data_IF_101931758551
#
_entry.id   IF_101931758551
#
_cell.length_a   1.000
_cell.length_b   1.000
_cell.length_c   1.000
_cell.angle_alpha   90.00
_cell.angle_beta   90.00
_cell.angle_gamma   90.00
#
_symmetry.space_group_name_H-M   'P 1'
#
loop_
_entity.id
_entity.type
_entity.pdbx_description
1 polymer ?
#
# COMPACT_ATOMS: atom_id res chain seq x y z
N UNK A 1 -19.75 -19.22 -10.13
CA UNK A 1 -20.41 -17.97 -9.39
C UNK A 1 -20.92 -16.72 -9.94
N UNK A 2 -21.41 -15.98 -9.81
CA UNK A 2 -22.48 -15.27 -10.85
C UNK A 2 -21.21 -13.79 -10.48
N UNK A 3 -20.58 -13.42 -9.80
CA UNK A 3 -19.55 -12.33 -9.92
C UNK A 3 -17.82 -12.78 -9.98
N UNK A 4 -17.21 -12.34 -10.49
CA UNK A 4 -16.29 -12.46 -10.46
C UNK A 4 -15.29 -12.02 -8.91
N UNK A 5 -13.87 -12.50 -8.95
CA UNK A 5 -13.24 -12.05 -7.78
C UNK A 5 -12.63 -10.06 -7.83
N UNK A 6 -13.01 -9.84 -9.28
CA UNK A 6 -12.24 -8.31 -8.96
C UNK A 6 -13.36 -7.92 -8.88
N UNK A 7 -15.00 -7.94 -9.48
CA UNK A 7 -15.73 -8.04 -9.12
C UNK A 7 -16.30 -7.15 -7.60
N UNK A 8 -15.93 -8.46 -6.70
CA UNK A 8 -16.31 -8.60 -5.76
C UNK A 8 -15.42 -7.58 -4.89
N UNK A 9 -14.13 -7.62 -5.51
CA UNK A 9 -13.20 -6.85 -4.43
C UNK A 9 -13.43 -5.20 -4.94
N UNK A 10 -13.83 -4.61 -6.06
CA UNK A 10 -14.97 -3.56 -6.71
C UNK A 10 -15.55 -2.83 -5.22
N UNK A 11 -16.92 -3.96 -5.52
CA UNK A 11 -17.60 -4.03 -4.42
C UNK A 11 -17.64 -3.84 -3.20
N UNK A 12 -16.79 -4.57 -2.05
CA UNK A 12 -16.06 -4.08 -0.87
C UNK A 12 -15.21 -3.33 -0.75
N UNK A 13 -14.67 -2.14 -1.93
CA UNK A 13 -14.06 -1.13 -1.49
C UNK A 13 -14.81 -0.06 -1.65
N UNK A 14 -16.17 -0.38 -2.71
CA UNK A 14 -17.01 0.83 -2.68
C UNK A 14 -17.54 1.04 -1.14
N UNK A 15 -17.71 -0.22 -0.28
CA UNK A 15 -18.42 -0.08 1.42
C UNK A 15 -17.54 0.27 1.92
N UNK A 16 -18.18 1.94 2.36
CA UNK A 16 -16.77 2.90 3.97
C UNK A 16 -16.35 1.76 5.15
N UNK A 17 -16.94 0.78 5.47
CA UNK A 17 -16.69 0.21 6.45
C UNK A 17 -15.70 -0.54 6.53
N UNK A 18 -15.11 -1.17 4.92
CA UNK A 18 -14.35 -2.48 4.44
C UNK A 18 -13.04 -1.42 3.92
N UNK A 19 -12.92 -0.52 3.79
CA UNK A 19 -12.29 0.27 3.15
C UNK A 19 -10.62 -0.03 3.35
N UNK A 20 -10.17 -0.18 4.82
CA UNK A 20 -9.07 -0.77 5.45
C UNK A 20 -8.86 -2.37 5.80
N UNK A 21 -9.94 -2.97 5.35
CA UNK A 21 -9.88 -4.75 5.04
C UNK A 21 -8.61 -4.95 4.09
N UNK A 22 -7.83 -5.59 4.92
CA UNK A 22 -7.06 -6.37 4.13
C UNK A 22 -8.04 -7.60 2.66
N UNK A 23 -7.46 -7.36 1.34
CA UNK A 23 -8.09 -8.14 0.43
C UNK A 23 -6.84 -8.94 -0.15
N UNK A 24 -6.78 -9.99 -0.20
CA UNK A 24 -5.60 -10.90 -1.13
C UNK A 24 -6.75 -11.63 -2.32
N UNK A 25 -5.69 -11.55 -3.38
CA UNK A 25 -6.65 -12.42 -4.16
C UNK A 25 -5.56 -14.10 -4.26
N UNK A 26 -6.57 -14.98 -4.30
CA UNK A 26 -5.95 -16.04 -4.37
C UNK A 26 -6.46 -16.99 -5.62
N UNK A 27 -5.60 -17.15 -6.56
CA UNK A 27 -5.99 -16.76 -7.92
C UNK A 27 -5.14 -17.98 -8.53
N UNK A 28 -5.83 -19.21 -9.19
CA UNK A 28 -5.03 -20.02 -10.74
C UNK A 28 -4.76 -19.24 -11.70
N UNK A 29 -4.90 -18.00 -12.19
CA UNK A 29 -4.75 -17.46 -13.27
C UNK A 29 -3.60 -16.27 -13.00
N UNK A 30 -2.39 -17.09 -13.62
CA UNK A 30 -1.35 -16.13 -13.91
C UNK A 30 -0.84 -15.48 -14.63
N UNK A 31 -0.62 -14.53 -14.68
CA UNK A 31 0.22 -13.22 -15.40
C UNK A 31 0.39 -11.86 -14.73
N UNK A 32 1.00 -11.51 -15.44
CA UNK A 32 1.28 -9.79 -14.74
C UNK A 32 0.18 -8.99 -14.68
N UNK A 33 -0.48 -9.06 -15.89
CA UNK A 33 -1.71 -8.29 -16.00
C UNK A 33 -2.93 -8.38 -15.20
N UNK A 34 -3.21 -9.70 -14.69
CA UNK A 34 -4.58 -9.94 -13.51
C UNK A 34 -3.89 -9.31 -12.08
N UNK A 35 -2.77 -9.26 -11.67
CA UNK A 35 -2.10 -9.41 -10.64
C UNK A 35 -1.92 -7.58 -10.51
N UNK A 36 -1.53 -6.78 -11.80
CA UNK A 36 -1.70 -5.25 -11.35
C UNK A 36 -3.24 -4.91 -11.99
N UNK A 37 -4.12 -5.69 -12.49
CA UNK A 37 -5.46 -5.46 -12.58
C UNK A 37 -6.14 -5.22 -11.01
N UNK A 38 -5.52 -6.65 -10.36
CA UNK A 38 -6.01 -7.08 -8.59
C UNK A 38 -5.64 -5.99 -7.32
N UNK A 39 -4.36 -5.29 -8.30
CA UNK A 39 -3.85 -4.37 -6.95
C UNK A 39 -4.35 -2.94 -7.29
N UNK A 40 -5.13 -2.81 -9.01
CA UNK A 40 -6.01 -1.33 -9.01
C UNK A 40 -6.79 -1.51 -8.06
N UNK A 41 -7.69 -2.12 -8.45
CA UNK A 41 -8.76 -2.40 -7.49
C UNK A 41 -8.89 -2.39 -6.02
N UNK A 42 -7.25 -2.08 -5.61
CA UNK A 42 -7.23 -1.98 -4.29
C UNK A 42 -7.43 -2.95 -3.25
N UNK A 43 -6.87 -4.30 -3.80
CA UNK A 43 -6.31 -5.66 -3.15
C UNK A 43 -4.91 -5.15 -2.87
N UNK A 44 -4.74 -5.87 -1.15
CA UNK A 44 -3.43 -5.38 -0.47
C UNK A 44 -2.39 -6.69 -0.58
N UNK A 45 -2.62 -7.51 -1.48
CA UNK A 45 -1.98 -8.95 -2.08
C UNK A 45 -2.84 -9.96 -3.56
N UNK A 46 -2.12 -10.28 -3.85
CA UNK A 46 -2.31 -11.10 -5.08
C UNK A 46 -1.55 -12.35 -5.21
N UNK A 47 -2.16 -13.87 -5.01
CA UNK A 47 -1.23 -15.03 -4.80
C UNK A 47 -1.59 -15.75 -5.71
N UNK A 48 -0.87 -16.60 -6.64
CA UNK A 48 -0.59 -17.47 -7.29
C UNK A 48 -1.02 -18.50 -6.91
N UNK A 49 -1.64 -19.60 -7.45
CA UNK A 49 -2.05 -21.42 -7.19
C UNK A 49 -0.95 -21.78 -8.00
N UNK A 50 -0.40 -22.94 -7.69
CA UNK A 50 -0.18 -23.72 -6.48
C UNK A 50 0.56 -22.79 -5.17
N UNK A 51 0.01 -22.48 -3.94
CA UNK A 51 0.90 -21.94 -3.12
C UNK A 51 1.17 -22.93 -2.20
N UNK A 52 2.17 -23.18 -1.25
CA UNK A 52 1.90 -23.97 0.34
C UNK A 52 1.21 -23.74 1.26
N UNK A 53 0.50 -24.39 2.17
CA UNK A 53 -0.34 -23.69 3.31
C UNK A 53 0.56 -22.87 4.18
N UNK A 54 2.13 -23.32 4.86
CA UNK A 54 2.61 -22.42 5.15
C UNK A 54 3.42 -21.05 4.69
N UNK A 55 3.18 -20.69 3.10
CA UNK A 55 3.48 -19.36 2.87
C UNK A 55 2.66 -19.17 2.66
N UNK A 56 0.74 -19.12 2.48
CA UNK A 56 -0.39 -18.69 2.48
C UNK A 56 -0.35 -17.96 3.78
N UNK A 57 -0.03 -18.78 4.94
CA UNK A 57 -0.22 -18.37 6.59
C UNK A 57 0.63 -17.25 6.62
N UNK A 58 1.71 -17.52 6.41
CA UNK A 58 2.85 -16.70 6.38
C UNK A 58 2.29 -14.93 5.81
N UNK A 59 1.83 -15.09 4.60
CA UNK A 59 1.16 -13.70 3.57
C UNK A 59 -0.14 -13.34 4.64
N UNK A 60 -1.13 -14.20 4.96
CA UNK A 60 -2.35 -13.76 5.58
C UNK A 60 -1.88 -12.92 7.14
N UNK A 61 -0.58 -13.81 8.04
CA UNK A 61 0.06 -13.45 9.16
C UNK A 61 0.40 -11.80 8.95
N UNK A 62 1.29 -11.84 7.51
CA UNK A 62 1.99 -10.68 7.31
C UNK A 62 0.75 -9.32 7.05
N UNK A 63 -0.21 -10.08 6.17
CA UNK A 63 -1.43 -8.92 6.08
C UNK A 63 -2.11 -8.46 7.00
N UNK A 64 -2.34 -9.14 8.49
CA UNK A 64 -3.11 -9.12 9.27
C UNK A 64 -2.13 -8.48 10.67
N UNK A 65 -1.16 -8.90 10.68
CA UNK A 65 -0.18 -8.50 11.79
C UNK A 65 -0.25 -6.57 11.10
N UNK A 66 0.51 -6.18 10.47
CA UNK A 66 0.35 -5.33 10.16
C UNK A 66 -1.10 -4.39 9.90
N UNK A 67 -2.71 -5.41 10.32
CA UNK A 67 -3.58 -4.94 11.01
C UNK A 67 -3.74 -3.94 12.34
N UNK A 68 -3.07 -5.62 13.03
CA UNK A 68 -3.08 -5.52 14.64
C UNK A 68 -1.93 -4.36 15.16
N UNK A 69 -0.19 -3.99 14.31
CA UNK A 69 0.10 -3.57 14.58
C UNK A 69 -0.06 -1.57 14.34
N UNK A 70 -1.59 -1.67 14.61
CA UNK A 70 -1.87 -0.09 14.38
C UNK A 70 -2.22 0.28 16.07
N UNK A 71 -1.51 -0.55 17.06
CA UNK A 71 -1.55 -0.16 18.65
C UNK A 71 0.22 0.23 18.69
N UNK A 72 0.41 1.47 18.56
CA UNK A 72 1.73 1.85 18.38
C UNK A 72 2.80 1.65 19.42
N UNK A 73 3.52 1.24 19.52
CA UNK A 73 4.75 1.41 20.46
C UNK A 73 4.71 2.88 21.15
N UNK A 74 5.30 3.27 22.44
CA UNK A 74 4.32 4.98 23.06
C UNK A 74 5.40 5.85 22.74
N UNK A 75 6.35 5.70 21.39
CA UNK A 75 7.16 6.68 20.95
C UNK A 75 6.91 7.66 19.68
N UNK A 76 6.11 6.70 18.57
CA UNK A 76 6.60 7.44 17.26
C UNK A 76 5.54 8.51 17.48
N UNK A 77 5.46 9.71 16.70
CA UNK A 77 4.47 11.06 16.50
C UNK A 77 3.26 9.82 16.03
N UNK A 78 2.31 10.71 16.68
CA UNK A 78 0.66 10.15 16.37
C UNK A 78 0.17 10.90 15.13
N UNK A 79 0.82 11.97 14.93
CA UNK A 79 0.59 12.47 13.45
C UNK A 79 2.07 13.31 12.98
N UNK A 80 2.06 12.90 11.62
CA UNK A 80 3.12 13.74 11.32
C UNK A 80 2.71 14.46 9.79
N UNK A 81 3.61 15.59 9.53
CA UNK A 81 3.02 16.38 8.92
C UNK A 81 4.43 17.05 8.14
N UNK A 82 4.47 17.08 6.71
CA UNK A 82 5.35 17.32 5.83
C UNK A 82 4.53 17.99 4.56
N UNK A 83 4.99 19.32 4.54
CA UNK A 83 4.48 20.34 3.55
C UNK A 83 2.81 19.91 3.23
N UNK A 84 2.21 19.63 2.28
CA UNK A 84 0.64 19.44 2.29
C UNK A 84 -0.30 18.00 2.92
N UNK A 85 1.27 17.22 3.10
CA UNK A 85 0.76 15.88 3.69
C UNK A 85 0.93 15.97 5.14
N UNK A 86 -0.37 15.85 6.00
CA UNK A 86 -0.68 15.59 6.71
C UNK A 86 -1.25 13.87 7.25
N UNK A 87 -0.84 12.97 8.08
CA UNK A 87 -0.67 12.30 8.41
C UNK A 87 -1.47 11.38 10.08
N UNK A 88 -2.20 10.83 10.12
CA UNK A 88 -2.56 10.09 10.93
C UNK A 88 -2.73 8.85 11.57
N UNK A 89 -1.12 8.56 11.90
CA UNK A 89 -1.06 6.80 12.14
C UNK A 89 -1.63 5.94 12.83
N UNK A 90 -2.37 6.63 13.67
CA UNK A 90 -3.81 5.67 14.78
C UNK A 90 -4.93 5.63 14.24
N UNK A 91 -5.62 7.07 13.29
CA UNK A 91 -6.40 6.57 12.95
C UNK A 91 -6.81 6.22 11.27
N UNK A 92 -5.82 6.18 10.86
CA UNK A 92 -5.00 5.70 9.24
C UNK A 92 -6.19 6.90 8.23
N UNK A 93 -5.42 7.92 9.08
CA UNK A 93 -6.08 9.23 8.23
C UNK A 93 -5.49 9.90 7.61
N UNK A 94 -4.98 10.46 6.27
CA UNK A 94 -4.64 11.16 5.67
C UNK A 94 -5.38 12.52 4.79
N UNK A 95 -4.71 13.71 4.97
CA UNK A 95 -5.08 14.51 4.62
C UNK A 95 -4.39 15.12 3.55
N UNK A 96 -4.81 15.94 2.30
CA UNK A 96 -3.67 16.37 1.46
C UNK A 96 -4.05 17.85 1.03
N UNK A 97 -3.26 18.55 1.53
CA UNK A 97 -3.92 20.34 1.37
C UNK A 97 -4.72 20.67 2.65
N UNK A 98 -5.23 19.85 3.61
CA UNK A 98 -6.35 20.08 4.19
C UNK A 98 -7.32 19.20 3.91
N UNK A 99 -7.78 18.58 2.85
CA UNK A 99 -8.60 17.53 2.56
C UNK A 99 -8.56 15.83 2.75
N UNK A 100 -9.33 15.51 3.58
CA UNK A 100 -9.09 14.32 3.73
C UNK A 100 -9.44 13.27 2.70
N UNK A 101 -8.37 12.86 2.13
CA UNK A 101 -8.01 11.38 1.27
C UNK A 101 -8.37 10.13 1.94
N UNK A 102 -8.69 9.43 1.04
CA UNK A 102 -9.01 7.77 1.97
C UNK A 102 -8.13 7.40 0.72
N UNK A 103 -6.76 6.33 1.72
CA UNK A 103 -5.90 5.38 1.01
C UNK A 103 -6.21 4.01 1.71
N UNK A 104 -6.26 2.90 0.57
CA UNK A 104 -6.13 1.61 1.28
C UNK A 104 -4.80 1.67 1.99
N UNK A 105 -4.89 0.34 2.58
CA UNK A 105 -3.88 0.17 3.73
C UNK A 105 -2.70 0.41 3.07
N UNK A 106 -2.12 -0.78 2.00
CA UNK A 106 -1.09 -0.60 1.16
C UNK A 106 -0.08 0.68 0.82
N UNK A 107 -1.46 1.54 0.18
CA UNK A 107 -0.98 2.81 -0.29
C UNK A 107 -0.59 3.80 1.10
N UNK A 108 -1.24 3.46 1.86
CA UNK A 108 -0.91 4.38 3.05
C UNK A 108 0.36 3.72 4.25
N UNK A 109 0.86 2.55 4.19
CA UNK A 109 1.64 2.02 4.66
C UNK A 109 2.59 2.90 3.98
N UNK A 110 2.99 2.67 2.11
CA UNK A 110 3.65 3.11 1.38
C UNK A 110 4.00 4.52 1.48
N UNK A 111 2.85 5.53 1.71
CA UNK A 111 2.87 6.84 1.93
C UNK A 111 3.41 7.41 3.61
N UNK A 112 2.89 6.61 4.25
CA UNK A 112 3.49 6.70 5.88
C UNK A 112 5.00 6.35 6.08
N UNK A 113 5.98 5.13 5.43
CA UNK A 113 7.05 5.28 5.22
C UNK A 113 7.70 6.31 4.30
N UNK A 114 7.48 6.65 3.25
CA UNK A 114 8.13 8.19 2.26
C UNK A 114 8.05 9.23 3.21
N UNK A 115 7.00 9.20 4.12
CA UNK A 115 6.71 10.59 4.87
C UNK A 115 7.79 10.10 6.38
N UNK A 116 7.89 9.49 6.72
CA UNK A 116 8.46 9.16 7.69
C UNK A 116 10.31 9.06 7.66
N UNK A 117 10.59 8.84 6.07
CA UNK A 117 11.57 9.16 5.72
C UNK A 117 11.86 9.96 4.64
N UNK A 118 11.86 11.36 4.65
CA UNK A 118 11.81 12.28 3.71
C UNK A 118 13.46 12.67 3.51
N UNK A 119 13.75 12.82 1.74
CA UNK A 119 14.80 12.99 1.00
C UNK A 119 15.71 11.49 0.75
N UNK A 120 15.66 10.23 1.47
CA UNK A 120 15.93 8.99 1.60
C UNK A 120 15.26 8.28 -0.02
N UNK A 121 16.28 8.00 -0.73
CA UNK A 121 16.09 6.81 -1.90
C UNK A 121 15.49 5.77 -1.24
N UNK A 122 14.69 5.18 -1.96
CA UNK A 122 14.48 3.09 -1.06
C UNK A 122 14.39 2.80 -2.40
N UNK A 123 14.89 1.64 -2.52
CA UNK A 123 14.59 0.67 -3.75
C UNK A 123 13.25 0.17 -4.03
N UNK A 124 12.73 -0.85 -4.59
CA UNK A 124 11.67 -1.49 -4.63
C UNK A 124 11.52 -2.52 -3.57
N UNK A 125 12.49 -3.01 -3.55
CA UNK A 125 12.82 -4.03 -2.98
C UNK A 125 13.07 -3.91 -1.42
N UNK A 126 13.28 -2.60 -1.12
CA UNK A 126 13.53 -1.91 0.16
C UNK A 126 12.07 -1.75 0.77
N UNK A 127 11.31 -1.16 -0.04
CA UNK A 127 9.42 -0.57 -0.06
C UNK A 127 9.10 -1.98 0.51
N UNK A 128 8.89 -3.08 -0.85
CA UNK A 128 8.78 -4.06 -0.47
C UNK A 128 8.54 -5.07 0.75
N UNK A 129 10.00 -4.95 0.91
CA UNK A 129 10.25 -5.79 2.43
C UNK A 129 9.35 -4.97 3.87
N UNK A 130 10.04 -3.86 3.53
CA UNK A 130 9.29 -2.82 5.15
C UNK A 130 8.02 -2.94 4.94
N UNK A 131 7.62 -2.73 3.68
CA UNK A 131 5.74 -2.71 3.92
C UNK A 131 4.84 -4.20 3.69
N UNK A 132 5.61 -5.17 3.35
CA UNK A 132 4.76 -6.18 2.94
C UNK A 132 5.56 -7.11 4.02
N UNK A 133 7.08 -7.24 4.36
CA UNK A 133 7.88 -8.41 5.03
C UNK A 133 8.39 -9.11 4.29
N UNK A 134 9.79 -9.57 4.84
CA UNK A 134 10.67 -10.23 4.24
C UNK A 134 10.86 -11.44 3.22
N UNK A 135 9.59 -12.26 3.58
CA UNK A 135 8.98 -12.90 3.35
C UNK A 135 7.92 -13.68 2.08
N UNK A 136 7.87 -12.42 1.52
CA UNK A 136 6.98 -12.00 0.33
C UNK A 136 7.85 -11.87 -0.98
N UNK A 137 7.65 -13.13 -1.73
CA UNK A 137 7.76 -13.42 -3.16
C UNK A 137 6.76 -12.47 -3.96
N UNK A 138 6.76 -11.16 -4.18
CA UNK A 138 6.13 -10.28 -4.80
C UNK A 138 6.68 -9.44 -5.74
N UNK A 139 6.26 -9.55 -7.07
CA UNK A 139 6.87 -8.42 -8.41
C UNK A 139 7.31 -7.38 -7.49
N UNK A 140 8.42 -6.71 -8.37
CA UNK A 140 8.70 -5.49 -7.93
C UNK A 140 8.19 -4.53 -8.44
N UNK A 141 7.08 -4.95 -9.21
CA UNK A 141 5.93 -3.81 -9.84
C UNK A 141 4.97 -3.60 -8.82
N UNK A 142 4.59 -4.42 -8.07
CA UNK A 142 4.04 -4.16 -6.69
C UNK A 142 4.45 -2.75 -6.62
N UNK A 143 5.19 -2.33 -6.13
CA UNK A 143 5.48 -0.95 -5.42
C UNK A 143 4.88 0.09 -6.58
N UNK A 144 4.99 0.10 -7.72
CA UNK A 144 4.74 0.59 -9.11
C UNK A 144 3.48 1.52 -9.15
N UNK A 145 2.72 0.15 -8.96
CA UNK A 145 1.15 0.41 -8.93
C UNK A 145 0.81 0.98 -7.76
N UNK A 146 1.10 0.75 -6.86
CA UNK A 146 0.80 1.47 -5.47
C UNK A 146 1.74 3.01 -5.27
N UNK A 147 2.78 3.26 -5.75
CA UNK A 147 3.42 4.49 -6.11
C UNK A 147 2.04 5.56 -6.34
N UNK A 148 1.97 4.74 -8.32
CA UNK A 148 0.81 5.25 -9.25
C UNK A 148 -0.22 5.85 -8.42
N UNK A 149 -0.98 4.95 -7.48
CA UNK A 149 -2.25 5.25 -7.10
C UNK A 149 -2.11 6.47 -5.53
N UNK A 150 -0.69 6.36 -5.27
CA UNK A 150 -0.56 7.30 -4.49
C UNK A 150 -0.45 8.76 -5.08
N UNK A 151 -0.04 8.62 -6.24
CA UNK A 151 0.53 10.21 -6.85
C UNK A 151 -0.72 10.52 -7.26
N UNK A 152 -2.01 9.80 -7.54
CA UNK A 152 -3.37 9.96 -8.08
C UNK A 152 -3.80 10.54 -6.95
N UNK A 153 -3.79 10.58 -5.82
CA UNK A 153 -4.58 10.79 -4.53
C UNK A 153 -3.80 12.05 -4.32
N UNK A 154 -2.88 12.15 -4.33
CA UNK A 154 -1.96 13.41 -4.32
C UNK A 154 -2.31 14.85 -5.02
N UNK A 155 -2.79 14.06 -6.57
CA UNK A 155 -3.28 15.12 -7.14
C UNK A 155 -2.20 16.52 -7.64
N UNK A 156 -2.42 17.90 -7.22
CA UNK A 156 -1.08 18.43 -7.78
C UNK A 156 -0.37 18.51 -7.13
N UNK A 157 0.03 17.49 -5.89
CA UNK A 157 1.60 17.25 -4.76
C UNK A 157 1.87 15.93 -5.59
N UNK A 158 1.66 15.53 -6.59
CA UNK A 158 2.26 14.01 -7.03
C UNK A 158 3.71 14.06 -7.64
N UNK A 159 4.21 15.16 -7.65
CA UNK A 159 5.66 15.62 -7.88
C UNK A 159 6.60 15.31 -6.59
N UNK A 160 5.77 15.06 -5.24
CA UNK A 160 6.26 15.08 -3.77
C UNK A 160 7.26 13.34 -4.11
N UNK A 161 6.50 12.37 -4.49
CA UNK A 161 6.86 11.44 -4.81
C UNK A 161 7.89 11.49 -5.87
N UNK A 162 9.39 11.68 -5.99
CA UNK A 162 9.93 11.34 -6.88
C UNK A 162 10.31 9.98 -7.19
N UNK A 163 10.43 9.52 -8.77
CA UNK A 163 11.10 8.79 -9.26
C UNK A 163 12.55 8.47 -9.17
N UNK A 164 13.41 7.96 -8.45
CA UNK A 164 14.87 7.77 -9.23
C UNK A 164 15.15 7.01 -10.05
N UNK A 165 15.53 7.35 -11.24
CA UNK A 165 15.25 5.83 -12.39
C UNK A 165 16.73 5.34 -12.01
N UNK A 166 15.77 4.09 -12.10
CA UNK A 166 17.05 2.50 -12.13
C UNK A 166 17.43 2.62 -10.65
N UNK A 167 16.78 3.11 -9.50
CA UNK A 167 16.97 2.77 -8.07
C UNK A 167 15.69 2.92 -7.63
N UNK A 168 14.89 3.75 -7.56
CA UNK A 168 13.51 3.55 -6.74
C UNK A 168 12.66 4.72 -6.45
N UNK A 169 12.49 4.77 -5.16
CA UNK A 169 11.58 6.03 -5.28
C UNK A 169 11.72 6.67 -3.35
N UNK A 170 11.28 7.86 -3.89
CA UNK A 170 11.89 9.33 -2.53
C UNK A 170 10.48 10.23 -2.71
N UNK A 171 10.54 10.89 -1.10
CA UNK A 171 9.52 11.77 -1.01
C UNK A 171 10.94 13.41 -1.13
N UNK A 172 10.79 13.86 -2.19
CA UNK A 172 11.35 15.26 -1.84
C UNK A 172 11.40 16.52 -0.53
N UNK A 173 11.88 17.30 -0.28
CA UNK A 173 12.22 18.38 0.43
C UNK A 173 10.75 19.60 0.02
N UNK A 174 10.49 19.79 1.03
CA UNK A 174 9.02 21.19 0.82
C UNK A 174 9.58 22.16 1.06
N UNK A 175 10.32 23.03 0.22
CA UNK A 175 10.46 24.24 0.07
C UNK A 175 9.17 24.97 1.05
#
# INVERSE_FOLDING_TARGET
>A
PKINGFETCKLIREKKKFKNTPIIFLTAKAGETNEIKGLELGASDYIQKPISPNKLIARVKSNLRNAELSIPPKTEPVQIKYGPIEINKQKYEVFIGGIKKVFPRKEFEVLYYLVNNPEKVFSREVLLKEVWGSDVYVVDRTVDVHIRKIREKLGAYSELIETVKGVGYRLKSVE
#
